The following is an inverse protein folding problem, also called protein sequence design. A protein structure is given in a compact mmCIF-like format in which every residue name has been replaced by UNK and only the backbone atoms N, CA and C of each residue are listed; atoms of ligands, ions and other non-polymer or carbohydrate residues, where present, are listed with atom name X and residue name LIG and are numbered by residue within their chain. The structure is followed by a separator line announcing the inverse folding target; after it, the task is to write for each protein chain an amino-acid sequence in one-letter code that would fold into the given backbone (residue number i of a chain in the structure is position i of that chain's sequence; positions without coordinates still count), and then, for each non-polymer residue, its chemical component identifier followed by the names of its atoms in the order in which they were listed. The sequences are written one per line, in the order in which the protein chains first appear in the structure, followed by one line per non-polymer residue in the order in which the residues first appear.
data_IF_533336361517
#
_entry.id   IF_533336361517
#
_cell.length_a   1.000
_cell.length_b   1.000
_cell.length_c   1.000
_cell.angle_alpha   90.00
_cell.angle_beta   90.00
_cell.angle_gamma   90.00
#
_symmetry.space_group_name_H-M   'P 1'
#
loop_
_entity.id
_entity.type
_entity.pdbx_description
1 polymer ?
#
# COMPACT_ATOMS: atom_id res chain seq x y z
N UNK A 1 3.15 3.24 -19.14
CA UNK A 1 1.52 3.54 -18.51
C UNK A 1 2.33 3.99 -17.13
N UNK A 2 1.72 5.46 -17.11
CA UNK A 2 1.81 6.01 -15.79
C UNK A 2 0.52 5.60 -14.92
N UNK A 3 1.08 4.77 -13.60
CA UNK A 3 0.05 4.73 -12.91
C UNK A 3 -0.33 5.60 -11.19
N UNK A 4 -0.18 6.69 -11.34
CA UNK A 4 0.08 7.40 -10.21
C UNK A 4 -0.72 6.84 -8.68
N UNK A 5 -2.04 6.47 -8.88
CA UNK A 5 -2.40 6.38 -7.55
C UNK A 5 -2.26 4.59 -7.29
N UNK A 6 -2.31 4.79 -6.26
CA UNK A 6 -2.77 3.54 -5.10
C UNK A 6 -3.54 3.58 -3.57
N UNK A 7 -3.96 2.06 -2.85
CA UNK A 7 -4.50 2.28 -1.87
C UNK A 7 -3.26 2.53 -1.03
N UNK A 8 -3.31 2.97 0.18
CA UNK A 8 -2.56 2.94 1.41
C UNK A 8 -3.16 2.00 2.29
N UNK A 9 -2.44 0.94 2.95
CA UNK A 9 -2.76 0.03 3.87
C UNK A 9 -2.34 0.61 5.22
N UNK A 10 -1.20 1.02 5.60
CA UNK A 10 -0.59 1.51 6.50
C UNK A 10 0.77 2.30 6.68
N UNK A 11 1.39 2.72 7.53
CA UNK A 11 2.45 3.29 7.47
C UNK A 11 3.39 2.63 8.69
N UNK A 12 4.93 2.57 8.70
CA UNK A 12 5.55 2.16 9.52
C UNK A 12 6.88 3.19 9.28
N UNK A 13 6.86 3.34 10.80
CA UNK A 13 8.14 4.27 11.73
C UNK A 13 9.47 3.79 11.03
N UNK A 14 10.41 4.57 10.99
CA UNK A 14 12.11 4.44 10.65
C UNK A 14 12.48 3.45 11.07
N UNK A 15 12.31 2.48 13.00
CA UNK A 15 12.89 2.22 13.64
C UNK A 15 12.13 0.65 13.52
N UNK A 16 10.72 0.66 13.01
CA UNK A 16 9.90 -0.25 12.78
C UNK A 16 10.54 -1.47 11.63
N UNK A 17 10.84 -2.70 11.74
CA UNK A 17 10.72 -3.42 10.56
C UNK A 17 9.48 -3.91 9.39
N UNK A 18 9.67 -3.45 8.55
CA UNK A 18 8.82 -3.02 7.68
C UNK A 18 8.34 -4.33 6.64
N UNK A 19 9.73 -5.79 6.45
CA UNK A 19 9.55 -6.51 6.43
C UNK A 19 8.48 -7.61 6.68
N UNK A 20 8.61 -7.38 8.46
CA UNK A 20 7.51 -8.22 9.62
C UNK A 20 6.09 -7.27 9.31
N UNK A 21 6.09 -6.44 8.81
CA UNK A 21 4.80 -5.91 8.54
C UNK A 21 4.32 -6.20 7.17
N UNK A 22 5.07 -5.89 6.18
CA UNK A 22 4.42 -6.48 4.81
C UNK A 22 4.53 -8.14 5.44
N UNK A 23 5.07 -9.24 5.70
CA UNK A 23 4.80 -10.41 5.84
C UNK A 23 3.81 -10.58 6.27
N UNK A 24 2.37 -9.96 7.00
CA UNK A 24 1.45 -9.96 8.10
C UNK A 24 0.16 -9.77 6.87
N UNK A 25 0.61 -8.88 5.75
CA UNK A 25 -0.27 -8.68 4.98
C UNK A 25 0.01 -10.20 3.68
N UNK A 26 0.99 -9.69 3.37
CA UNK A 26 1.14 -11.20 2.55
C UNK A 26 0.93 -12.56 3.26
N UNK A 27 0.94 -12.86 4.02
CA UNK A 27 0.52 -14.65 4.68
C UNK A 27 -0.87 -14.30 4.39
N UNK A 28 -1.66 -13.30 4.40
CA UNK A 28 -3.47 -13.06 4.21
C UNK A 28 -3.91 -12.81 2.56
N UNK A 29 -2.71 -13.29 1.81
CA UNK A 29 -2.91 -13.60 0.56
C UNK A 29 -3.05 -11.83 -0.14
N UNK A 30 -3.08 -10.81 0.68
CA UNK A 30 -2.77 -9.68 -0.15
C UNK A 30 -2.01 -9.01 -0.84
N UNK A 31 -2.05 -8.39 -2.01
CA UNK A 31 -1.00 -7.71 -2.56
C UNK A 31 -0.30 -6.67 -2.16
N UNK A 32 0.14 -6.64 -1.36
CA UNK A 32 0.78 -5.39 -0.56
C UNK A 32 2.58 -4.83 -0.63
N UNK A 33 2.71 -4.04 -0.94
CA UNK A 33 3.95 -3.60 -0.78
C UNK A 33 4.89 -2.74 -0.30
N UNK A 34 5.50 -2.02 -0.24
CA UNK A 34 6.46 -0.78 0.56
C UNK A 34 7.22 0.03 -0.28
N UNK A 35 6.58 1.56 0.09
CA UNK A 35 7.62 2.14 -0.61
C UNK A 35 8.37 2.84 0.42
N UNK A 36 9.60 3.81 0.63
CA UNK A 36 10.49 4.29 1.67
C UNK A 36 10.06 5.91 0.79
N UNK A 37 9.62 6.31 1.96
CA UNK A 37 9.53 7.87 1.96
C UNK A 37 11.10 8.62 2.25
N UNK A 38 11.01 9.78 1.98
CA UNK A 38 12.77 10.23 1.59
C UNK A 38 13.07 10.69 3.11
N UNK A 39 12.24 10.82 4.42
CA UNK A 39 12.64 10.53 6.01
C UNK A 39 12.93 9.23 6.16
N UNK A 40 13.20 8.15 5.93
CA UNK A 40 13.09 6.52 5.94
C UNK A 40 12.31 5.87 6.45
N UNK A 41 10.68 6.86 6.69
CA UNK A 41 9.57 5.68 7.12
C UNK A 41 9.03 5.07 5.60
N UNK A 42 8.39 3.83 5.65
CA UNK A 42 7.66 3.20 4.70
C UNK A 42 6.54 3.52 4.76
N UNK A 43 5.85 3.82 3.60
CA UNK A 43 4.14 3.38 3.72
C UNK A 43 3.65 2.15 2.91
N UNK A 44 2.89 1.23 2.79
CA UNK A 44 2.22 0.19 2.87
C UNK A 44 1.22 0.39 1.90
N UNK A 45 1.54 0.35 0.43
CA UNK A 45 0.50 0.16 -0.51
C UNK A 45 -0.29 -1.35 -0.70
N UNK A 46 -1.23 -1.16 -1.35
CA UNK A 46 -1.87 -2.07 -2.61
C UNK A 46 -2.43 -1.43 -4.08
N UNK A 47 -2.10 -2.17 -5.30
CA UNK A 47 -2.04 -2.27 -6.16
C UNK A 47 -1.97 -1.04 -6.93
N UNK A 48 -1.49 -0.90 -8.22
CA UNK A 48 -1.32 0.69 -8.99
C UNK A 48 -2.35 0.62 -10.08
N UNK A 49 -2.88 2.39 -10.19
CA UNK A 49 -3.75 3.05 -10.87
C UNK A 49 -3.53 4.02 -11.74
N UNK A 50 -4.00 3.86 -12.96
CA UNK A 50 -4.03 4.47 -14.03
C UNK A 50 -5.07 5.80 -13.79
N UNK A 51 -6.43 5.53 -13.22
CA UNK A 51 -7.67 6.36 -12.61
C UNK A 51 -8.03 6.15 -10.81
N UNK A 52 -8.41 7.10 -10.13
CA UNK A 52 -9.35 6.67 -9.24
C UNK A 52 -10.02 5.29 -9.21
N UNK A 53 -11.03 5.40 -10.29
CA UNK A 53 -12.12 5.02 -10.79
C UNK A 53 -11.62 3.44 -10.54
N UNK A 54 -9.98 2.45 -10.69
CA UNK A 54 -9.66 1.71 -11.25
C UNK A 54 -9.66 0.64 -9.82
N UNK A 55 -9.14 1.66 -8.87
CA UNK A 55 -8.86 1.18 -7.51
C UNK A 55 -9.87 0.46 -6.57
N UNK A 56 -11.51 0.86 -6.54
CA UNK A 56 -12.70 0.36 -6.53
C UNK A 56 -13.16 -0.93 -5.83
N UNK A 57 -12.64 -1.99 -7.47
CA UNK A 57 -12.70 -3.12 -6.72
C UNK A 57 -11.83 -3.67 -5.53
N UNK A 58 -10.36 -3.59 -5.70
CA UNK A 58 -9.70 -3.63 -4.71
C UNK A 58 -9.91 -2.92 -3.60
N UNK A 59 -10.40 -1.71 -3.24
CA UNK A 59 -10.90 -1.18 -2.22
C UNK A 59 -12.19 -1.89 -1.54
N UNK A 60 -12.97 -2.67 -2.27
CA UNK A 60 -14.10 -3.04 -1.63
C UNK A 60 -13.66 -4.31 -1.01
N UNK A 61 -12.70 -5.50 -1.97
CA UNK A 61 -11.84 -6.37 -1.22
C UNK A 61 -10.76 -5.80 -0.23
N UNK A 62 -10.61 -4.98 -0.15
CA UNK A 62 -9.78 -4.84 1.18
C UNK A 62 -10.57 -4.47 2.00
N UNK A 63 -11.56 -3.56 2.09
CA UNK A 63 -12.68 -3.14 3.28
C UNK A 63 -13.24 -4.80 4.22
N UNK A 64 -13.83 -5.67 2.62
CA UNK A 64 -14.33 -6.76 3.32
C UNK A 64 -13.38 -7.73 4.06
N UNK A 65 -12.27 -7.59 3.88
CA UNK A 65 -10.68 -8.21 4.67
C UNK A 65 -10.72 -7.47 5.97
N UNK A 66 -11.65 -6.65 5.90
CA UNK A 66 -11.12 -5.69 7.73
C UNK A 66 -10.32 -4.65 7.55
N UNK A 67 -9.60 -4.01 5.87
CA UNK A 67 -8.75 -3.13 5.93
C UNK A 67 -8.92 -1.94 5.54
N UNK A 68 -9.14 -0.90 6.47
CA UNK A 68 -9.13 0.48 6.03
C UNK A 68 -8.21 0.65 5.04
N UNK A 69 -8.51 1.36 3.99
CA UNK A 69 -7.52 1.95 3.12
C UNK A 69 -7.89 3.43 2.46
N UNK A 70 -6.57 4.51 2.10
CA UNK A 70 -6.88 5.43 1.74
C UNK A 70 -6.38 5.71 -0.04
N UNK A 71 -7.45 6.17 -1.14
CA UNK A 71 -6.90 6.20 -1.92
C UNK A 71 -5.56 7.38 -2.30
N UNK A 72 -4.68 7.52 -2.40
CA UNK A 72 -3.48 8.39 -3.06
C UNK A 72 -2.71 8.22 -3.92
N UNK A 73 -2.07 9.74 -3.71
CA UNK A 73 -1.00 9.93 -5.13
C UNK A 73 0.39 8.72 -4.23
N UNK A 74 0.75 7.27 -5.19
CA UNK A 74 1.78 6.95 -4.31
C UNK A 74 3.37 7.67 -4.50
N UNK A 75 3.71 8.14 -3.40
CA UNK A 75 5.34 8.49 -3.47
C UNK A 75 6.41 7.59 -2.59
N UNK A 76 7.42 7.98 -3.35
CA UNK A 76 8.51 7.52 -2.58
C UNK A 76 9.35 6.29 -3.70
N UNK A 77 10.54 5.61 -3.12
CA UNK A 77 10.90 4.80 -3.84
C UNK A 77 10.70 3.22 -3.71
N UNK A 78 10.87 2.39 -4.30
CA UNK A 78 11.31 0.64 -3.68
C UNK A 78 12.22 0.31 -3.38
N UNK A 79 12.33 -0.31 -2.13
CA UNK A 79 13.74 -0.77 -1.68
C UNK A 79 14.24 -1.69 -2.60
#
# INVERSE_FOLDING_TARGET
MRVPFALLVDSVAINEPVATKLQRYLSRGLPVYALVQPAGSSLLYAGAFAAPADAAILQDSLSSAGIRTLLVYRKGRTL
#
